data_IF_507663686241
#
_entry.id   IF_507663686241
#
_cell.length_a   1.000
_cell.length_b   1.000
_cell.length_c   1.000
_cell.angle_alpha   90.00
_cell.angle_beta   90.00
_cell.angle_gamma   90.00
#
_symmetry.space_group_name_H-M   'P 1'
#
loop_
_entity.id
_entity.type
_entity.pdbx_description
1 polymer ?
#
# COMPACT_ATOMS: atom_id res chain seq x y z
N UNK A 1 27.21 5.55 -11.88
CA UNK A 1 26.12 6.35 -11.91
C UNK A 1 25.84 7.11 -11.02
N UNK A 2 25.88 8.19 -10.91
CA UNK A 2 25.51 9.19 -10.04
C UNK A 2 23.62 9.29 -9.67
N UNK A 3 23.48 9.30 -8.57
CA UNK A 3 21.82 9.68 -8.29
C UNK A 3 21.21 10.29 -9.18
N UNK A 4 21.04 11.58 -9.78
CA UNK A 4 20.69 12.35 -10.85
C UNK A 4 20.53 11.16 -12.00
N UNK A 5 21.28 10.43 -12.30
CA UNK A 5 21.52 9.93 -13.43
C UNK A 5 20.40 8.68 -13.36
N UNK A 6 20.27 8.12 -12.44
CA UNK A 6 19.22 6.95 -11.71
C UNK A 6 17.70 7.17 -11.24
N UNK A 7 17.88 8.58 -11.10
CA UNK A 7 16.53 9.28 -10.81
C UNK A 7 16.11 9.62 -12.18
N UNK A 8 16.70 10.00 -13.55
CA UNK A 8 16.39 10.13 -14.87
C UNK A 8 16.25 8.83 -15.67
N UNK A 9 16.67 7.23 -15.06
CA UNK A 9 16.39 6.45 -15.60
C UNK A 9 15.33 5.61 -15.17
N UNK A 10 14.70 6.36 -13.79
CA UNK A 10 13.48 5.96 -13.53
C UNK A 10 12.38 6.48 -14.69
N UNK A 11 12.03 7.78 -14.95
CA UNK A 11 11.32 8.77 -15.61
C UNK A 11 11.73 8.03 -17.25
N UNK A 12 12.66 7.96 -17.73
CA UNK A 12 12.96 7.12 -18.82
C UNK A 12 12.05 5.57 -19.25
N UNK A 13 12.28 4.93 -17.99
CA UNK A 13 11.47 3.34 -18.35
C UNK A 13 10.32 3.79 -18.56
N UNK A 14 9.62 4.81 -17.51
CA UNK A 14 8.12 5.15 -17.58
C UNK A 14 7.58 5.44 -18.71
N UNK A 15 8.49 6.55 -19.20
CA UNK A 15 8.09 6.83 -20.18
C UNK A 15 7.89 5.86 -21.71
N UNK A 16 9.04 5.25 -21.93
CA UNK A 16 9.18 4.09 -22.39
C UNK A 16 8.09 2.86 -22.28
N UNK A 17 8.13 2.43 -21.01
CA UNK A 17 6.68 1.54 -20.60
C UNK A 17 5.81 2.22 -20.09
N UNK A 18 5.14 2.46 -20.19
CA UNK A 18 3.82 2.91 -19.44
C UNK A 18 3.34 2.15 -18.57
N UNK A 19 3.00 0.57 -19.05
CA UNK A 19 3.03 -0.43 -18.21
C UNK A 19 3.53 -0.66 -17.32
N UNK A 20 4.78 -0.41 -16.89
CA UNK A 20 5.87 -0.69 -15.91
C UNK A 20 5.20 -0.57 -14.42
N UNK A 21 5.56 -1.73 -13.75
CA UNK A 21 4.76 -1.78 -12.70
C UNK A 21 5.80 -1.92 -11.35
N UNK A 22 6.88 -1.92 -11.69
CA UNK A 22 8.23 -1.99 -10.64
C UNK A 22 9.67 -1.39 -11.58
N UNK A 23 10.29 -0.81 -11.05
CA UNK A 23 11.53 -0.88 -11.32
C UNK A 23 12.58 -0.72 -9.76
N UNK A 24 13.68 -1.75 -10.27
CA UNK A 24 14.57 -2.79 -9.77
C UNK A 24 16.06 -2.23 -9.77
N UNK A 25 16.78 -1.56 -8.72
CA UNK A 25 17.99 -1.16 -9.10
C UNK A 25 18.85 -2.33 -8.59
N UNK A 26 19.83 -3.05 -9.02
CA UNK A 26 20.93 -4.17 -8.90
C UNK A 26 22.06 -3.87 -8.47
N UNK A 27 22.43 -3.93 -7.57
CA UNK A 27 24.44 -3.10 -7.26
C UNK A 27 24.98 -3.94 -6.80
N UNK A 28 26.12 -4.17 -7.61
CA UNK A 28 27.17 -5.21 -7.04
C UNK A 28 28.18 -4.07 -5.31
N UNK A 29 27.51 -3.43 -4.96
CA UNK A 29 28.00 -2.73 -4.09
C UNK A 29 26.46 -1.93 -3.41
N UNK A 30 27.36 -1.39 -2.03
CA UNK A 30 26.27 -0.88 -1.27
C UNK A 30 25.56 0.20 -2.01
N UNK A 31 24.33 0.55 -1.91
CA UNK A 31 23.60 1.50 -2.08
C UNK A 31 23.59 2.53 -1.15
N UNK A 32 23.98 3.65 -1.02
CA UNK A 32 23.62 4.63 0.12
C UNK A 32 22.12 4.81 0.11
N UNK A 33 22.10 5.03 1.61
CA UNK A 33 20.69 5.08 1.94
C UNK A 33 19.93 6.51 1.30
N UNK A 34 20.88 7.58 1.49
CA UNK A 34 20.29 8.93 0.52
C UNK A 34 20.08 8.84 -0.94
N UNK A 35 20.70 7.84 -1.55
CA UNK A 35 19.53 7.57 -2.79
C UNK A 35 19.24 6.57 -3.00
N UNK A 36 18.82 5.31 -2.04
CA UNK A 36 17.55 4.66 -1.80
C UNK A 36 16.17 5.27 -1.53
N UNK A 37 16.57 6.52 -0.54
CA UNK A 37 15.39 7.09 -0.21
C UNK A 37 14.87 8.35 -1.53
N UNK A 38 15.81 8.75 -2.24
CA UNK A 38 15.54 9.51 -3.32
C UNK A 38 14.75 8.67 -4.53
N UNK A 39 15.29 7.64 -4.59
CA UNK A 39 14.69 6.46 -5.26
C UNK A 39 13.30 6.34 -5.49
N UNK A 40 13.11 6.13 -3.75
CA UNK A 40 11.69 5.29 -3.43
C UNK A 40 10.83 6.36 -3.30
N UNK A 41 11.04 7.89 -3.20
CA UNK A 41 9.78 8.91 -3.33
C UNK A 41 9.87 9.63 -4.94
N UNK A 42 11.05 9.09 -5.24
CA UNK A 42 11.02 9.19 -7.28
C UNK A 42 9.47 8.55 -7.63
N UNK A 43 9.78 7.37 -7.04
CA UNK A 43 8.91 6.17 -7.67
C UNK A 43 7.69 6.16 -6.64
N UNK A 44 7.12 6.47 -5.53
CA UNK A 44 6.42 7.20 -5.09
C UNK A 44 5.67 8.31 -5.66
N UNK A 45 6.42 9.32 -6.19
CA UNK A 45 5.95 9.98 -6.72
C UNK A 45 5.08 9.97 -8.89
N UNK A 46 5.71 8.81 -8.63
CA UNK A 46 5.51 8.26 -10.52
C UNK A 46 4.11 7.16 -9.97
N UNK A 47 3.78 6.55 -9.34
CA UNK A 47 3.07 5.61 -8.85
C UNK A 47 3.85 4.19 -9.34
N UNK A 48 5.28 4.18 -9.41
CA UNK A 48 6.49 2.48 -9.57
C UNK A 48 6.53 2.16 -8.25
N UNK A 49 6.50 1.18 -7.63
CA UNK A 49 7.18 0.55 -6.38
C UNK A 49 8.51 0.51 -6.91
N UNK A 50 9.88 0.96 -6.53
CA UNK A 50 11.25 0.86 -6.28
C UNK A 50 11.69 -0.60 -5.42
N UNK A 51 11.94 -1.36 -5.81
CA UNK A 51 12.78 -2.44 -5.09
C UNK A 51 14.64 -2.40 -5.08
N UNK A 52 15.68 -2.33 -4.33
CA UNK A 52 17.14 -1.68 -4.40
C UNK A 52 17.58 -3.52 -4.05
N UNK A 53 18.11 -4.21 -4.49
CA UNK A 53 18.97 -5.31 -4.52
C UNK A 53 20.30 -5.40 -4.73
N UNK A 54 20.79 -4.94 -2.91
CA UNK A 54 22.32 -4.55 -3.33
C UNK A 54 23.25 -5.68 -1.99
N UNK A 55 24.42 -5.23 -2.04
CA UNK A 55 24.83 -5.83 -1.00
C UNK A 55 25.37 -4.94 0.02
N UNK A 56 24.16 -4.16 0.36
CA UNK A 56 23.89 -3.77 1.94
C UNK A 56 23.11 -4.84 2.72
N UNK A 57 23.89 -5.24 3.64
CA UNK A 57 23.24 -5.82 5.25
C UNK A 57 23.58 -6.21 6.09
N UNK A 58 23.03 -6.57 7.55
CA UNK A 58 23.25 -7.00 8.80
C UNK A 58 23.26 -8.52 8.49
N UNK A 59 22.96 -9.43 7.71
CA UNK A 59 22.79 -10.85 7.53
C UNK A 59 23.82 -11.51 6.81
N UNK A 60 23.55 -12.83 6.81
CA UNK A 60 24.93 -13.48 6.58
C UNK A 60 24.87 -13.61 4.98
N UNK A 61 23.92 -13.40 4.47
CA UNK A 61 23.66 -13.36 3.28
C UNK A 61 23.75 -12.17 2.40
N UNK A 62 23.88 -11.22 1.52
CA UNK A 62 23.36 -10.26 1.43
C UNK A 62 22.26 -10.21 -0.04
N UNK A 63 21.30 -9.33 -0.30
CA UNK A 63 20.26 -9.32 -1.31
C UNK A 63 21.22 -10.35 -2.97
N UNK A 64 21.89 -9.69 -3.32
CA UNK A 64 22.16 -9.74 -4.61
C UNK A 64 22.89 -10.86 -4.69
N UNK A 65 23.74 -11.49 -3.42
CA UNK A 65 23.74 -12.98 -3.63
C UNK A 65 23.11 -13.67 -3.33
N UNK A 66 21.79 -13.46 -2.46
CA UNK A 66 20.84 -14.26 -2.76
C UNK A 66 20.18 -14.38 -4.09
N UNK A 67 20.38 -13.11 -4.62
CA UNK A 67 19.33 -13.60 -6.07
C UNK A 67 19.87 -14.49 -6.95
N UNK A 68 21.59 -14.29 -6.86
CA UNK A 68 22.23 -15.22 -7.73
C UNK A 68 21.94 -16.55 -7.34
N UNK A 69 21.48 -17.02 -5.88
CA UNK A 69 21.95 -18.46 -5.98
C UNK A 69 20.61 -19.01 -6.60
N UNK A 70 19.46 -18.55 -7.24
CA UNK A 70 18.01 -18.99 -7.98
C UNK A 70 18.35 -19.30 -8.86
N UNK A 71 19.63 -19.07 -10.03
CA UNK A 71 20.13 -19.64 -11.03
C UNK A 71 21.37 -19.78 -11.65
N UNK A 72 22.27 -20.19 -10.77
CA UNK A 72 23.82 -20.10 -10.54
C UNK A 72 24.18 -20.55 -12.77
N UNK A 73 23.46 -21.15 -13.26
CA UNK A 73 24.48 -21.20 -14.45
C UNK A 73 24.01 -20.18 -15.19
N UNK A 74 22.78 -18.99 -15.25
CA UNK A 74 22.80 -17.73 -15.50
C UNK A 74 23.97 -16.84 -15.05
N UNK A 75 24.20 -17.04 -13.85
CA UNK A 75 25.84 -16.55 -13.36
C UNK A 75 26.79 -16.85 -13.83
N UNK A 76 26.79 -18.46 -14.64
CA UNK A 76 28.04 -18.75 -15.05
C UNK A 76 28.21 -17.88 -16.47
N UNK A 77 26.92 -18.08 -17.24
CA UNK A 77 26.90 -17.11 -18.40
C UNK A 77 26.89 -15.64 -17.97
N UNK A 78 26.85 -15.02 -17.20
CA UNK A 78 26.91 -13.27 -17.42
C UNK A 78 28.36 -12.77 -16.19
N UNK A 79 28.50 -14.20 -15.47
CA UNK A 79 30.05 -13.29 -15.01
C UNK A 79 30.72 -14.53 -14.96
N UNK A 80 30.94 -15.80 -14.90
CA UNK A 80 31.99 -17.05 -14.74
C UNK A 80 31.79 -18.23 -14.20
N UNK A 81 32.45 -18.82 -14.58
CA UNK A 81 32.21 -20.58 -13.99
C UNK A 81 32.89 -20.37 -12.11
N UNK A 82 33.64 -19.21 -11.69
CA UNK A 82 33.68 -19.45 -10.41
C UNK A 82 32.76 -18.55 -9.39
N UNK A 83 31.92 -17.57 -9.80
CA UNK A 83 30.88 -16.87 -9.33
C UNK A 83 29.55 -17.83 -9.57
N UNK A 84 29.23 -18.92 -10.40
CA UNK A 84 28.64 -19.70 -10.23
C UNK A 84 29.03 -20.99 -9.55
N UNK A 85 30.07 -21.70 -9.29
CA UNK A 85 30.11 -22.43 -8.14
C UNK A 85 29.98 -22.11 -6.54
N UNK A 86 30.79 -20.54 -6.73
CA UNK A 86 30.18 -20.00 -5.33
C UNK A 86 28.36 -19.91 -5.08
N UNK A 87 28.25 -19.40 -6.21
CA UNK A 87 26.55 -18.89 -5.90
C UNK A 87 25.54 -20.31 -5.41
N UNK A 88 26.34 -21.68 -6.54
CA UNK A 88 26.00 -23.20 -5.56
C UNK A 88 26.14 -23.14 -4.56
N UNK A 89 27.28 -22.94 -3.70
CA UNK A 89 27.82 -23.12 -2.42
C UNK A 89 26.72 -22.33 -1.28
N UNK A 90 26.20 -21.01 -2.05
CA UNK A 90 25.44 -20.17 -1.59
C UNK A 90 24.02 -20.40 -1.52
N UNK A 91 23.69 -21.52 -1.98
CA UNK A 91 22.11 -21.68 -2.49
C UNK A 91 21.67 -22.01 -0.59
N UNK A 92 22.34 -23.00 0.44
CA UNK A 92 21.52 -23.16 1.97
C UNK A 92 21.75 -21.78 2.78
N UNK A 93 22.79 -21.30 2.90
CA UNK A 93 22.70 -19.93 3.52
C UNK A 93 21.83 -18.96 3.26
N UNK A 94 21.45 -18.87 2.01
CA UNK A 94 21.04 -17.74 1.06
C UNK A 94 19.53 -18.05 1.42
N UNK A 95 18.81 -19.06 1.91
CA UNK A 95 17.66 -19.39 1.58
C UNK A 95 16.67 -18.53 1.84
N UNK A 96 16.89 -18.06 3.22
CA UNK A 96 16.25 -17.22 4.39
C UNK A 96 15.82 -15.54 3.52
N UNK A 97 16.88 -14.98 3.05
CA UNK A 97 17.52 -13.98 2.21
C UNK A 97 16.45 -13.77 0.89
N UNK A 98 16.69 -15.00 0.70
CA UNK A 98 16.12 -15.66 -0.78
C UNK A 98 14.59 -15.55 -0.86
N UNK A 99 14.41 -15.83 0.52
CA UNK A 99 12.55 -16.25 0.84
C UNK A 99 12.21 -14.53 1.12
N UNK A 100 12.74 -13.83 1.78
CA UNK A 100 12.23 -12.63 1.99
C UNK A 100 12.44 -11.92 0.17
N UNK A 101 13.57 -11.82 -0.38
CA UNK A 101 13.38 -11.40 -1.67
C UNK A 101 12.06 -11.58 -2.72
N UNK A 102 12.19 -13.30 -2.59
CA UNK A 102 10.63 -13.82 -3.33
C UNK A 102 9.55 -12.86 -2.59
N UNK A 103 9.26 -12.60 -1.45
CA UNK A 103 8.34 -11.68 -0.78
C UNK A 103 8.53 -10.65 -1.23
N UNK A 104 9.02 -9.93 -0.93
CA UNK A 104 9.33 -8.43 -1.60
C UNK A 104 9.01 -8.20 -3.34
N UNK A 105 10.03 -9.10 -4.59
CA UNK A 105 9.13 -8.89 -4.99
C UNK A 105 7.86 -9.59 -5.70
N UNK A 106 6.77 -10.25 -4.64
CA UNK A 106 5.73 -10.31 -5.02
C UNK A 106 4.79 -9.43 -5.55
N UNK A 107 3.83 -9.78 -6.46
CA UNK A 107 2.99 -9.49 -7.10
C UNK A 107 2.19 -8.40 -6.66
N UNK A 108 1.63 -9.47 -5.56
CA UNK A 108 0.69 -8.58 -4.38
C UNK A 108 1.46 -8.28 -2.95
N UNK A 109 2.63 -7.75 -2.95
CA UNK A 109 3.69 -6.86 -2.00
C UNK A 109 4.09 -5.79 -2.52
N UNK A 110 4.80 -5.84 -3.81
CA UNK A 110 4.86 -4.46 -4.54
C UNK A 110 4.55 -3.07 -4.23
N UNK A 111 5.48 -2.48 -3.68
CA UNK A 111 4.54 -0.98 -3.18
C UNK A 111 2.92 -0.91 -2.24
N UNK A 112 2.85 -2.20 -1.71
CA UNK A 112 1.75 -2.32 -0.91
C UNK A 112 2.13 -1.14 0.60
N UNK A 113 3.33 -1.00 0.68
CA UNK A 113 3.34 -0.17 2.20
C UNK A 113 3.53 0.97 2.04
N UNK A 114 3.87 1.25 0.31
CA UNK A 114 4.15 3.04 0.30
C UNK A 114 2.33 2.87 0.16
N UNK A 115 1.74 2.34 -0.79
CA UNK A 115 0.14 2.76 -0.63
C UNK A 115 -0.49 3.20 0.50
N UNK A 116 -0.33 2.10 1.16
CA UNK A 116 -0.81 2.01 3.09
C UNK A 116 -0.01 2.91 3.91
N UNK A 117 0.97 3.52 3.71
CA UNK A 117 1.54 5.06 3.86
C UNK A 117 0.63 6.48 3.58
N UNK A 118 0.62 6.29 1.86
CA UNK A 118 -0.35 7.44 1.66
C UNK A 118 -1.90 7.42 1.60
N UNK A 119 -2.21 6.35 2.48
CA UNK A 119 -3.73 6.47 2.42
C UNK A 119 -3.63 6.66 4.19
N UNK A 120 -2.85 6.25 5.10
CA UNK A 120 -2.73 6.36 6.51
C UNK A 120 -2.68 8.30 6.61
N UNK A 121 -1.58 9.00 5.70
CA UNK A 121 -1.79 10.17 5.45
C UNK A 121 -2.75 10.95 5.02
N UNK A 122 -3.56 10.41 4.23
CA UNK A 122 -4.94 10.70 3.96
C UNK A 122 -5.77 10.78 5.23
N UNK A 123 -6.11 9.56 5.27
CA UNK A 123 -6.69 9.57 7.00
C UNK A 123 -6.42 10.33 8.04
N UNK A 124 -5.19 10.53 8.53
CA UNK A 124 -5.05 11.72 9.14
C UNK A 124 -5.19 12.84 8.56
N UNK A 125 -4.82 13.03 7.15
CA UNK A 125 -5.76 14.78 6.81
C UNK A 125 -7.22 14.69 7.32
N UNK A 126 -7.59 13.96 6.63
CA UNK A 126 -9.36 13.47 6.86
C UNK A 126 -9.51 14.09 8.59
N UNK A 127 -8.81 13.27 9.42
CA UNK A 127 -8.94 13.36 11.00
C UNK A 127 -8.59 15.04 11.01
N UNK A 128 -7.39 15.65 10.74
CA UNK A 128 -7.04 16.81 11.33
C UNK A 128 -7.14 18.10 10.72
N UNK A 129 -7.26 18.05 9.73
CA UNK A 129 -8.01 18.97 8.68
C UNK A 129 -9.79 19.35 8.05
N UNK A 130 -10.24 20.46 8.76
CA UNK A 130 -11.89 20.49 8.26
C UNK A 130 -11.79 20.65 7.33
N UNK A 131 -10.77 21.24 6.26
CA UNK A 131 -10.85 21.38 4.90
C UNK A 131 -11.06 20.23 3.94
N UNK A 132 -10.08 19.32 4.11
CA UNK A 132 -9.62 17.79 3.75
C UNK A 132 -11.27 16.90 4.04
N UNK A 133 -11.87 16.81 5.26
CA UNK A 133 -12.65 16.67 6.01
C UNK A 133 -14.41 16.93 4.85
N UNK A 134 -14.35 18.25 5.05
CA UNK A 134 -15.24 19.01 4.06
C UNK A 134 -15.20 18.13 2.53
N UNK A 135 -14.04 18.60 1.65
CA UNK A 135 -13.91 18.25 0.98
C UNK A 135 -13.86 16.07 0.02
N UNK A 136 -13.38 15.99 1.04
CA UNK A 136 -13.87 13.91 0.99
C UNK A 136 -15.20 13.52 1.63
N UNK A 137 -15.86 14.04 2.74
CA UNK A 137 -16.98 13.69 3.22
C UNK A 137 -17.83 14.29 3.19
N UNK A 138 -17.57 15.82 2.57
CA UNK A 138 -19.13 16.54 2.35
C UNK A 138 -19.58 17.17 3.84
N UNK A 139 -18.58 16.99 5.07
CA UNK A 139 -18.94 17.52 6.47
C UNK A 139 -17.77 17.14 6.97
N UNK A 140 -17.88 18.61 8.28
CA UNK A 140 -16.64 18.54 9.07
C UNK A 140 -16.10 17.64 9.99
N UNK A 141 -15.58 16.60 9.64
CA UNK A 141 -15.32 15.45 10.44
C UNK A 141 -13.83 15.43 11.00
N UNK A 142 -13.47 16.26 10.65
CA UNK A 142 -11.89 16.69 11.80
C UNK A 142 -11.66 16.51 13.16
N UNK A 143 -12.08 15.60 14.10
CA UNK A 143 -12.55 15.69 15.15
C UNK A 143 -11.07 16.02 15.99
N UNK A 144 -9.55 15.67 15.24
CA UNK A 144 -8.63 15.31 16.02
C UNK A 144 -8.03 16.95 15.90
N UNK A 145 -8.78 17.88 15.44
CA UNK A 145 -8.00 19.04 15.63
C UNK A 145 -9.08 19.95 16.38
N UNK A 146 -10.13 19.46 17.48
CA UNK A 146 -11.09 19.99 18.35
C UNK A 146 -10.17 19.76 19.56
N UNK A 147 -10.54 21.02 20.00
CA UNK A 147 -9.86 20.40 21.59
C UNK A 147 -10.32 19.94 23.19
N UNK A 148 -12.25 19.83 22.40
CA UNK A 148 -13.27 19.18 23.69
C UNK A 148 -13.40 17.70 22.61
N UNK A 149 -12.69 17.31 21.79
CA UNK A 149 -13.06 15.98 21.38
C UNK A 149 -13.47 15.02 22.05
N UNK A 150 -14.44 14.23 22.50
CA UNK A 150 -14.51 13.14 23.54
C UNK A 150 -14.67 11.43 22.83
N UNK A 151 -13.90 11.01 23.02
CA UNK A 151 -13.20 9.58 22.60
C UNK A 151 -15.02 8.82 23.19
N UNK A 152 -15.39 8.21 21.66
CA UNK A 152 -16.79 7.09 21.98
C UNK A 152 -16.06 5.62 22.47
N UNK A 153 -15.52 5.66 23.16
CA UNK A 153 -14.96 4.15 24.08
C UNK A 153 -15.56 2.97 24.00
N UNK A 154 -16.88 3.13 24.49
CA UNK A 154 -17.77 2.04 23.93
C UNK A 154 -17.74 1.57 22.45
N UNK A 155 -17.58 2.31 21.36
CA UNK A 155 -17.60 2.15 20.44
C UNK A 155 -16.24 1.39 19.85
N UNK A 156 -15.36 1.94 20.34
CA UNK A 156 -13.57 1.33 20.17
C UNK A 156 -13.79 0.32 20.43
N UNK A 157 -14.42 -0.03 22.06
CA UNK A 157 -14.05 -1.34 22.14
C UNK A 157 -14.96 -2.83 21.39
N UNK A 158 -16.09 -1.98 20.65
CA UNK A 158 -17.06 -3.06 19.55
C UNK A 158 -15.98 -3.10 18.88
N UNK A 159 -15.50 -2.33 18.10
CA UNK A 159 -14.89 -2.22 17.07
C UNK A 159 -13.27 -2.77 17.09
N UNK A 160 -12.70 -2.89 18.10
CA UNK A 160 -11.71 -3.45 18.67
C UNK A 160 -12.03 -5.38 18.50
N UNK A 161 -12.75 -5.55 19.27
CA UNK A 161 -13.79 -6.87 19.12
C UNK A 161 -13.79 -7.27 18.25
N UNK A 162 -14.97 -6.58 17.19
CA UNK A 162 -14.65 -7.03 15.70
C UNK A 162 -13.07 -7.05 15.23
N UNK A 163 -12.17 -6.25 14.98
CA UNK A 163 -11.07 -6.17 14.29
C UNK A 163 -10.30 -7.71 14.23
N UNK A 164 -10.15 -7.77 16.07
CA UNK A 164 -9.73 -8.95 16.52
C UNK A 164 -10.36 -10.57 16.41
N UNK A 165 -11.41 -10.57 15.94
CA UNK A 165 -12.17 -11.76 15.84
C UNK A 165 -13.14 -12.12 14.55
N UNK A 166 -13.37 -11.30 13.98
CA UNK A 166 -13.77 -11.54 12.61
C UNK A 166 -12.89 -12.04 11.96
N UNK A 167 -14.14 -12.92 11.45
CA UNK A 167 -13.80 -13.71 10.12
C UNK A 167 -13.23 -13.01 8.82
N UNK A 168 -12.22 -13.28 7.95
CA UNK A 168 -11.65 -12.33 7.01
C UNK A 168 -13.07 -12.01 6.20
N UNK A 169 -13.45 -10.71 5.97
CA UNK A 169 -14.63 -10.18 4.88
C UNK A 169 -15.94 -10.18 5.87
N UNK A 170 -15.99 -10.39 7.37
CA UNK A 170 -17.11 -9.31 8.29
C UNK A 170 -17.24 -8.31 8.65
N UNK A 171 -18.39 -7.69 7.56
CA UNK A 171 -18.05 -6.02 8.00
C UNK A 171 -18.81 -6.17 9.37
N UNK A 172 -18.46 -4.66 10.02
CA UNK A 172 -19.24 -3.89 11.07
C UNK A 172 -19.92 -2.54 10.72
N UNK A 173 -21.05 -2.42 11.34
CA UNK A 173 -21.92 -1.70 10.98
C UNK A 173 -22.16 -0.88 12.65
N UNK A 174 -21.99 0.43 12.32
CA UNK A 174 -21.88 1.23 13.55
C UNK A 174 -22.81 2.32 12.94
N UNK A 175 -24.19 1.54 14.09
CA UNK A 175 -25.45 2.60 13.87
C UNK A 175 -25.87 3.63 15.39
N UNK A 176 -26.72 4.33 14.87
CA UNK A 176 -27.23 5.41 15.39
C UNK A 176 -28.05 6.60 14.69
N UNK A 177 -28.82 7.42 15.80
CA UNK A 177 -29.27 8.73 14.95
C UNK A 177 -28.49 9.70 14.48
N UNK A 178 -28.98 10.59 13.81
CA UNK A 178 -27.96 11.92 12.88
C UNK A 178 -27.62 12.31 13.98
N UNK A 179 -25.80 12.90 13.94
CA UNK A 179 -25.82 13.79 14.95
C UNK A 179 -24.87 13.09 15.92
N UNK A 180 -25.08 11.67 16.41
CA UNK A 180 -24.73 10.93 17.60
C UNK A 180 -23.00 10.69 17.25
N UNK A 181 -22.26 11.45 16.05
CA UNK A 181 -20.81 11.43 16.15
C UNK A 181 -20.40 9.72 15.19
N UNK A 182 -20.95 8.71 14.93
CA UNK A 182 -21.00 7.64 14.05
C UNK A 182 -19.54 7.60 13.28
N UNK A 183 -19.73 8.92 12.52
CA UNK A 183 -18.11 9.17 11.23
C UNK A 183 -17.06 9.73 12.05
N UNK A 184 -17.26 10.44 13.12
CA UNK A 184 -16.16 10.62 14.37
C UNK A 184 -16.18 9.50 15.08
N UNK A 185 -16.57 8.34 15.49
CA UNK A 185 -16.16 7.05 16.15
C UNK A 185 -15.55 6.47 15.69
N UNK A 186 -15.76 6.02 14.34
CA UNK A 186 -15.20 5.72 13.02
C UNK A 186 -13.60 5.89 12.68
N UNK A 187 -13.70 7.36 12.73
CA UNK A 187 -12.41 7.86 12.13
C UNK A 187 -11.45 7.69 13.31
N UNK A 188 -11.97 8.13 14.52
CA UNK A 188 -10.92 8.05 15.57
C UNK A 188 -10.40 6.44 15.83
N UNK A 189 -11.28 5.83 16.27
CA UNK A 189 -10.71 4.57 15.98
C UNK A 189 -9.68 3.70 15.02
N UNK A 190 -10.32 4.44 13.49
CA UNK A 190 -9.06 4.08 12.69
C UNK A 190 -7.80 4.49 12.68
N UNK A 191 -7.72 5.73 13.28
CA UNK A 191 -6.28 6.70 13.82
C UNK A 191 -5.81 5.94 14.96
N UNK A 192 -6.64 5.28 16.04
CA UNK A 192 -5.82 4.93 16.71
C UNK A 192 -5.26 3.22 16.61
N UNK A 193 -5.86 2.78 15.55
CA UNK A 193 -4.77 1.87 14.96
C UNK A 193 -4.28 2.14 13.94
N UNK A 194 -3.60 3.25 13.09
CA UNK A 194 -2.81 3.17 12.22
C UNK A 194 -1.86 2.10 11.73
N UNK A 195 -1.16 1.67 12.91
CA UNK A 195 -0.16 0.90 13.26
C UNK A 195 -0.15 -0.65 12.43
N UNK A 196 -1.71 -0.63 13.01
CA UNK A 196 -2.12 -2.14 12.41
C UNK A 196 -3.11 -2.38 11.14
N UNK A 197 -3.72 -1.14 10.74
CA UNK A 197 -4.39 -0.96 9.55
C UNK A 197 -3.78 -1.40 8.33
N UNK A 198 -4.06 -2.49 7.86
CA UNK A 198 -3.72 -2.35 6.24
C UNK A 198 -3.96 -1.30 5.34
N UNK A 199 -4.29 -0.86 3.58
CA UNK A 199 -4.89 0.47 3.37
C UNK A 199 -6.01 0.65 3.68
N UNK A 200 -6.16 2.01 4.37
CA UNK A 200 -7.17 2.40 4.58
C UNK A 200 -8.19 3.39 3.49
N UNK A 201 -9.21 3.45 3.44
CA UNK A 201 -10.17 4.04 2.57
C UNK A 201 -11.37 4.33 3.12
N UNK A 202 -11.55 5.88 3.04
CA UNK A 202 -12.96 6.15 3.59
C UNK A 202 -13.72 7.35 2.49
N UNK A 203 -14.73 6.39 2.30
CA UNK A 203 -15.60 6.38 1.13
C UNK A 203 -17.09 7.04 1.66
N UNK A 204 -17.52 7.98 1.72
CA UNK A 204 -18.74 8.61 1.67
C UNK A 204 -19.79 7.88 0.80
N UNK A 205 -21.05 7.61 1.07
CA UNK A 205 -22.03 7.44 0.56
C UNK A 205 -22.13 8.00 -0.36
N UNK A 206 -22.25 9.58 -0.66
CA UNK A 206 -22.65 10.33 -1.85
C UNK A 206 -21.31 9.75 -3.15
N UNK A 207 -20.27 9.62 -2.65
CA UNK A 207 -19.22 9.12 -4.21
C UNK A 207 -19.64 7.73 -4.40
N UNK A 208 -21.03 6.79 -3.74
CA UNK A 208 -21.17 5.58 -4.61
C UNK A 208 -22.57 5.95 -4.91
N UNK A 209 -23.63 7.17 -4.71
CA UNK A 209 -24.72 7.58 -5.40
C UNK A 209 -24.55 7.57 -6.92
N UNK A 210 -25.78 7.16 -7.52
CA UNK A 210 -25.90 6.90 -9.00
C UNK A 210 -24.73 5.65 -9.58
N UNK A 211 -23.71 5.23 -9.23
CA UNK A 211 -22.94 4.09 -9.74
C UNK A 211 -23.40 2.68 -9.70
N UNK A 212 -23.36 2.23 -10.39
CA UNK A 212 -23.62 0.65 -10.56
C UNK A 212 -22.91 0.01 -10.06
N UNK A 213 -22.08 -0.22 -8.92
CA UNK A 213 -21.60 -1.34 -8.38
C UNK A 213 -22.19 -2.83 -8.27
N UNK A 214 -22.63 -3.43 -9.24
CA UNK A 214 -23.60 -4.86 -9.84
C UNK A 214 -22.64 -5.83 -9.54
N UNK A 215 -20.77 -5.88 -9.70
CA UNK A 215 -20.41 -6.55 -9.82
C UNK A 215 -18.94 -6.48 -9.10
N UNK A 216 -17.77 -7.45 -8.89
CA UNK A 216 -16.72 -7.45 -8.58
C UNK A 216 -15.86 -6.30 -9.15
N UNK A 217 -15.83 -6.69 -10.67
CA UNK A 217 -14.94 -5.44 -11.65
C UNK A 217 -15.13 -3.94 -11.53
N UNK A 218 -16.83 -3.89 -11.22
CA UNK A 218 -17.44 -2.19 -10.86
C UNK A 218 -16.61 -1.95 -9.54
N UNK A 219 -16.68 -2.58 -8.57
CA UNK A 219 -16.22 -1.97 -7.22
C UNK A 219 -14.71 -2.04 -7.36
N UNK A 220 -13.79 -2.85 -8.02
CA UNK A 220 -12.27 -2.84 -8.56
C UNK A 220 -12.01 -1.51 -9.08
N UNK A 221 -13.18 -1.06 -10.37
CA UNK A 221 -12.83 -0.05 -11.23
C UNK A 221 -12.92 1.28 -10.04
N UNK A 222 -13.83 1.52 -9.16
CA UNK A 222 -14.61 2.26 -8.03
C UNK A 222 -13.29 2.36 -7.24
N UNK A 223 -12.65 1.55 -6.80
CA UNK A 223 -11.74 1.48 -5.57
C UNK A 223 -9.92 2.00 -6.46
N UNK A 224 -10.15 1.38 -7.60
CA UNK A 224 -8.90 1.90 -8.23
C UNK A 224 -8.65 3.98 -8.60
N UNK A 225 -10.04 4.00 -8.77
CA UNK A 225 -10.25 5.63 -9.09
C UNK A 225 -9.57 6.10 -7.67
N UNK A 226 -9.97 5.64 -6.84
CA UNK A 226 -9.95 5.97 -4.86
C UNK A 226 -8.23 5.81 -5.22
N UNK A 227 -7.84 5.01 -5.83
CA UNK A 227 -6.00 4.98 -5.07
C UNK A 227 -5.29 6.07 -6.26
N UNK A 228 -6.07 6.51 -7.28
CA UNK A 228 -5.54 7.60 -8.28
C UNK A 228 -5.66 8.64 -7.79
N UNK A 229 -7.15 8.99 -6.63
CA UNK A 229 -7.30 10.39 -6.31
C UNK A 229 -6.19 10.21 -5.26
N UNK A 230 -6.20 9.49 -4.36
CA UNK A 230 -5.45 9.69 -3.42
C UNK A 230 -3.83 10.05 -3.75
N UNK A 231 -3.40 8.87 -4.62
CA UNK A 231 -1.90 9.36 -5.14
C UNK A 231 -1.44 10.32 -6.02
N UNK A 232 -2.67 10.98 -6.75
CA UNK A 232 -2.14 11.54 -7.89
C UNK A 232 -1.15 11.17 -8.81
N UNK A 233 -0.55 9.68 -8.93
CA UNK A 233 0.01 9.15 -10.31
C UNK A 233 -0.54 8.11 -10.39
N UNK A 234 0.21 8.01 -12.55
CA UNK A 234 -0.55 6.99 -13.35
C UNK A 234 -1.85 7.29 -13.20
N UNK A 235 -2.79 6.26 -13.55
CA UNK A 235 -4.51 6.54 -13.80
C UNK A 235 -4.75 5.61 -13.43
N UNK A 236 -6.87 5.98 -13.31
CA UNK A 236 -7.67 5.08 -12.73
C UNK A 236 -7.14 3.04 -13.19
N UNK A 237 -6.87 3.10 -14.40
CA UNK A 237 -6.55 1.64 -14.88
C UNK A 237 -5.62 0.98 -14.58
N UNK A 238 -4.21 2.01 -14.33
CA UNK A 238 -3.23 1.23 -13.52
C UNK A 238 -3.44 1.22 -12.43
N UNK A 239 -4.41 1.59 -11.59
CA UNK A 239 -4.72 1.20 -10.01
C UNK A 239 -5.82 0.41 -10.42
N UNK A 240 -6.59 0.08 -10.99
CA UNK A 240 -7.38 -1.03 -10.76
C UNK A 240 -6.70 -2.27 -11.38
N UNK A 241 -5.42 -2.28 -11.98
CA UNK A 241 -4.77 -3.20 -12.29
C UNK A 241 -4.06 -3.96 -11.28
N UNK A 242 -3.62 -2.52 -10.59
CA UNK A 242 -2.49 -3.27 -9.62
C UNK A 242 -3.57 -3.36 -8.55
N UNK A 243 -4.68 -3.05 -8.21
CA UNK A 243 -5.56 -3.68 -7.25
C UNK A 243 -5.66 -4.61 -7.09
N UNK A 244 -6.01 -5.81 -8.15
CA UNK A 244 -6.24 -6.96 -8.83
C UNK A 244 -5.26 -7.70 -8.33
N UNK A 245 -4.12 -7.27 -8.51
CA UNK A 245 -2.62 -7.69 -7.54
C UNK A 245 -2.27 -7.64 -6.60
N UNK A 246 -2.79 -6.71 -5.43
CA UNK A 246 -2.74 -6.68 -3.88
C UNK A 246 -3.53 -7.30 -3.60
N UNK A 247 -4.99 -7.96 -4.11
CA UNK A 247 -5.97 -8.96 -3.39
C UNK A 247 -5.89 -10.16 -3.85
N UNK A 248 -4.55 -10.32 -4.23
CA UNK A 248 -4.15 -11.65 -4.32
C UNK A 248 -3.10 -12.15 -3.01
N UNK A 249 -3.35 -11.37 -2.29
CA UNK A 249 -2.33 -11.30 -1.13
C UNK A 249 -2.53 -12.31 -0.27
N UNK A 250 -2.19 -13.36 0.51
CA UNK A 250 -1.92 -14.38 0.65
C UNK A 250 -2.81 -14.39 2.08
N UNK A 251 -3.71 -15.12 2.38
CA UNK A 251 -4.26 -14.72 3.70
C UNK A 251 -3.57 -14.85 5.15
N UNK A 252 -2.55 -15.22 5.29
CA UNK A 252 -1.76 -15.57 6.60
C UNK A 252 -0.79 -14.07 6.36
N UNK A 253 -0.96 -13.35 5.00
CA UNK A 253 -0.17 -11.90 4.70
C UNK A 253 -1.18 -10.73 5.66
N UNK A 254 -2.20 -11.38 5.95
CA UNK A 254 -3.52 -9.82 6.73
C UNK A 254 -4.13 -9.63 5.53
N UNK A 255 -4.90 -8.73 5.74
CA UNK A 255 -5.68 -7.65 4.75
C UNK A 255 -5.33 -7.07 3.90
N UNK A 256 -5.93 -6.72 2.82
CA UNK A 256 -5.26 -5.65 1.56
C UNK A 256 -5.74 -4.31 2.12
N UNK A 257 -7.24 -4.02 2.40
CA UNK A 257 -8.19 -2.69 2.49
C UNK A 257 -8.79 -3.43 3.85
N UNK A 258 -8.67 -1.84 4.49
CA UNK A 258 -9.66 -1.27 5.14
C UNK A 258 -10.65 -0.43 4.93
N UNK A 259 -12.04 -0.71 4.91
CA UNK A 259 -12.92 0.37 3.82
C UNK A 259 -14.06 0.67 5.10
N UNK A 260 -14.28 2.26 4.96
CA UNK A 260 -15.36 2.53 5.83
C UNK A 260 -16.22 3.61 4.59
N UNK A 261 -17.70 3.29 5.13
CA UNK A 261 -18.77 3.69 4.21
C UNK A 261 -19.38 4.52 5.15
N UNK A 262 -19.28 5.66 5.11
CA UNK A 262 -20.04 6.58 5.38
C UNK A 262 -21.15 7.41 5.10
N UNK A 263 -22.09 7.22 5.92
CA UNK A 263 -23.38 7.87 5.75
C UNK A 263 -24.30 7.34 4.65
N UNK A 264 -24.17 5.87 4.55
CA UNK A 264 -24.84 5.35 3.55
C UNK A 264 -26.61 5.21 4.11
N UNK A 265 -27.17 5.80 4.85
CA UNK A 265 -28.28 6.06 5.25
C UNK A 265 -29.15 6.61 4.85
N UNK A 266 -28.05 8.23 4.37
CA UNK A 266 -28.66 9.31 3.37
C UNK A 266 -28.94 9.58 1.98
N UNK A 267 -28.48 8.52 1.24
CA UNK A 267 -28.94 8.88 0.18
C UNK A 267 -29.60 7.32 -0.81
N UNK A 268 -31.04 7.93 -0.87
CA UNK A 268 -31.91 5.89 -0.92
C UNK A 268 -31.76 5.87 -2.42
N UNK A 269 -30.49 6.36 -2.81
CA UNK A 269 -30.08 5.83 -4.49
C UNK A 269 -28.70 5.13 -4.25
N UNK A 270 -27.93 4.61 -3.25
CA UNK A 270 -26.98 3.97 -2.87
C UNK A 270 -27.47 2.61 -2.64
N UNK A 271 -26.80 1.90 -3.19
CA UNK A 271 -27.28 0.34 -3.40
C UNK A 271 -27.34 -0.48 -2.23
#
# INVERSE_FOLDING_TARGET
MSPRELLGEIDQAVQHDPAMEAWFLAATTDVPEQVENQLLVKGSQLGVPVLVIDCKGDGDVWSLVALCTVDPDVVEVMANKEAAELARLLVPPAASSLERLRRECAAWQLGFDRLRASALDELNAIWRESRTAVAKLGQDAAGGSRRDFIPRTSVKDELDRWWNSAAPDAPAAVIGLDGVGKTWACLDWMISKSDLLPIPIVVPASALAGRALGNAVDVQRFLGEKLFEMTGARDANHWQLRLGRLLNRPGAEGPVLVLMLDGLNQDSSVP
#
